data_IF_742305822884
#
_entry.id   IF_742305822884
#
_cell.length_a   1.000
_cell.length_b   1.000
_cell.length_c   1.000
_cell.angle_alpha   90.00
_cell.angle_beta   90.00
_cell.angle_gamma   90.00
#
_symmetry.space_group_name_H-M   'P 1'
#
loop_
_entity.id
_entity.type
_entity.pdbx_description
1 polymer ?
#
# COMPACT_ATOMS: atom_id res chain seq x y z
N UNK A 1 6.35 -43.19 9.30
CA UNK A 1 4.93 -43.14 8.43
C UNK A 1 4.73 -41.77 8.09
N UNK A 2 4.59 -41.66 7.02
CA UNK A 2 4.09 -40.43 6.33
C UNK A 2 2.65 -40.20 6.79
N UNK A 3 2.67 -38.37 6.57
CA UNK A 3 1.24 -37.97 6.75
C UNK A 3 0.90 -37.23 5.83
N UNK A 4 -0.55 -36.88 5.29
CA UNK A 4 -1.13 -35.77 4.63
C UNK A 4 -2.12 -35.11 5.66
N UNK A 5 -1.02 -33.66 5.61
CA UNK A 5 -1.94 -32.84 6.44
C UNK A 5 -2.78 -32.44 5.75
N UNK A 6 -4.12 -31.36 6.39
CA UNK A 6 -4.62 -30.86 5.95
C UNK A 6 -5.27 -29.45 6.67
N UNK A 7 -6.39 -28.83 6.04
CA UNK A 7 -7.42 -27.95 6.65
C UNK A 7 -8.37 -28.25 6.86
N UNK A 8 -9.14 -27.43 8.07
CA UNK A 8 -10.55 -27.94 7.79
C UNK A 8 -11.20 -27.59 6.57
N UNK A 9 -10.92 -27.00 5.52
CA UNK A 9 -11.21 -26.88 4.26
C UNK A 9 -11.05 -28.15 3.39
N UNK A 10 -9.77 -29.29 3.85
CA UNK A 10 -10.03 -30.06 3.05
C UNK A 10 -8.64 -30.07 2.05
N UNK A 11 -8.09 -28.68 2.16
CA UNK A 11 -7.05 -27.88 1.36
C UNK A 11 -5.58 -28.85 2.12
N UNK A 12 -4.67 -29.00 1.39
CA UNK A 12 -3.37 -29.53 1.41
C UNK A 12 -2.67 -28.59 2.27
N UNK A 13 -1.74 -28.91 3.61
CA UNK A 13 -1.19 -28.14 4.99
C UNK A 13 0.11 -28.85 4.81
N UNK A 14 0.54 -29.63 4.07
CA UNK A 14 1.86 -30.51 3.76
C UNK A 14 2.35 -31.88 4.27
N UNK A 15 3.38 -32.68 4.17
CA UNK A 15 3.63 -33.54 4.56
C UNK A 15 4.32 -33.79 6.18
N UNK A 16 3.90 -34.73 6.74
CA UNK A 16 4.59 -35.01 7.90
C UNK A 16 5.20 -36.62 7.57
N UNK A 17 6.19 -36.87 8.52
CA UNK A 17 6.89 -37.55 8.41
C UNK A 17 7.23 -37.72 10.64
N UNK A 18 7.12 -39.43 10.88
CA UNK A 18 6.96 -39.59 12.36
C UNK A 18 8.48 -39.48 12.92
N UNK A 19 9.72 -39.81 11.64
CA UNK A 19 10.68 -39.98 12.41
C UNK A 19 11.91 -38.66 12.55
N UNK A 20 10.90 -37.44 11.19
CA UNK A 20 11.34 -36.15 10.98
C UNK A 20 11.02 -34.98 12.10
N UNK A 21 9.36 -35.34 12.68
CA UNK A 21 8.54 -34.41 12.81
C UNK A 21 8.23 -35.14 14.49
N UNK A 22 8.02 -34.18 15.66
CA UNK A 22 8.12 -34.26 16.66
C UNK A 22 6.62 -34.29 17.32
N UNK A 23 6.12 -33.27 16.33
CA UNK A 23 4.68 -33.37 16.21
C UNK A 23 3.86 -33.33 15.23
N UNK A 24 2.85 -34.31 15.09
CA UNK A 24 2.26 -34.53 13.62
C UNK A 24 0.95 -33.67 14.32
N UNK A 25 0.15 -32.82 13.10
CA UNK A 25 -1.30 -32.01 13.25
C UNK A 25 -2.08 -33.00 13.35
N UNK A 26 -3.50 -32.97 14.09
CA UNK A 26 -4.90 -33.94 14.41
C UNK A 26 -5.82 -33.94 13.25
N UNK A 27 -5.32 -33.34 11.97
CA UNK A 27 -5.87 -33.15 10.82
C UNK A 27 -5.05 -33.58 9.98
N UNK A 28 -4.71 -35.06 10.51
CA UNK A 28 -3.67 -35.74 9.37
C UNK A 28 -4.27 -37.11 8.62
N UNK A 29 -3.94 -37.43 7.71
CA UNK A 29 -4.23 -38.92 7.24
C UNK A 29 -2.84 -39.65 6.94
N UNK A 30 -2.42 -40.89 7.31
CA UNK A 30 -1.83 -41.76 7.40
C UNK A 30 -2.25 -42.28 5.56
N UNK A 31 -0.68 -42.22 4.74
CA UNK A 31 -0.61 -42.33 3.27
C UNK A 31 0.49 -43.17 3.30
N UNK A 32 0.64 -43.95 1.99
CA UNK A 32 1.73 -44.82 1.80
C UNK A 32 3.34 -43.33 0.83
N UNK A 33 4.01 -43.42 0.83
CA UNK A 33 4.91 -43.40 -0.12
C UNK A 33 4.77 -43.14 -1.58
N UNK A 34 4.79 -43.99 -1.92
CA UNK A 34 3.92 -44.09 -3.41
C UNK A 34 3.30 -43.19 -3.52
N UNK A 35 1.97 -43.26 -3.09
CA UNK A 35 1.15 -41.55 -2.83
C UNK A 35 1.72 -40.54 -2.54
N UNK A 36 2.44 -40.02 -1.68
CA UNK A 36 3.18 -39.11 -1.26
C UNK A 36 3.58 -38.75 -2.60
N UNK A 37 4.85 -39.41 -3.43
CA UNK A 37 5.16 -39.01 -4.30
C UNK A 37 4.15 -38.58 -5.75
N UNK A 38 2.56 -39.21 -6.01
CA UNK A 38 1.89 -38.91 -6.58
C UNK A 38 1.27 -36.98 -6.43
N UNK A 39 1.06 -37.40 -5.04
CA UNK A 39 0.39 -35.94 -4.38
C UNK A 39 1.23 -34.73 -5.11
N UNK A 40 2.66 -35.04 -4.60
CA UNK A 40 3.55 -33.85 -4.87
C UNK A 40 3.57 -33.20 -6.17
N UNK A 41 2.72 -33.96 -7.00
CA UNK A 41 2.80 -32.87 -8.14
C UNK A 41 1.85 -31.97 -8.71
N UNK A 42 0.71 -32.28 -7.78
CA UNK A 42 -0.68 -31.25 -7.92
C UNK A 42 -0.63 -30.69 -6.74
N UNK A 43 -2.44 -29.44 -6.74
CA UNK A 43 -2.69 -29.04 -5.77
C UNK A 43 -3.77 -30.03 -5.27
N UNK A 44 -3.86 -30.22 -3.62
CA UNK A 44 -4.88 -31.96 -3.59
C UNK A 44 -5.71 -31.12 -2.30
N UNK A 45 -6.70 -31.77 -2.72
CA UNK A 45 -7.74 -31.23 -1.72
C UNK A 45 -8.24 -33.12 -1.01
N UNK A 46 -8.34 -33.39 0.47
CA UNK A 46 -8.90 -34.64 0.87
C UNK A 46 -10.23 -34.37 1.02
N UNK A 47 -11.46 -35.33 0.85
CA UNK A 47 -12.70 -35.16 0.95
C UNK A 47 -12.74 -35.31 2.03
N UNK A 48 -13.13 -34.45 2.90
CA UNK A 48 -13.34 -34.26 4.30
C UNK A 48 -14.84 -35.44 4.85
N UNK A 49 -15.89 -35.31 3.98
CA UNK A 49 -16.66 -36.57 4.34
C UNK A 49 -16.77 -37.95 4.54
N UNK A 50 -15.66 -37.99 3.66
CA UNK A 50 -15.09 -39.50 3.81
C UNK A 50 -14.11 -39.96 4.71
N UNK A 51 -12.97 -39.37 5.20
CA UNK A 51 -12.15 -39.03 6.54
C UNK A 51 -12.98 -40.03 7.39
N UNK A 52 -13.91 -40.21 7.70
CA UNK A 52 -14.35 -41.33 8.82
C UNK A 52 -14.48 -42.50 8.40
N UNK A 53 -13.99 -42.77 6.97
CA UNK A 53 -14.23 -44.12 6.11
C UNK A 53 -12.61 -44.66 6.32
N UNK A 54 -11.95 -43.88 6.77
CA UNK A 54 -10.24 -44.18 6.84
C UNK A 54 -9.79 -44.79 7.98
N UNK A 55 -9.19 -46.31 7.92
CA UNK A 55 -8.95 -47.20 8.81
C UNK A 55 -8.21 -48.26 8.58
N UNK A 56 -6.79 -47.61 7.29
CA UNK A 56 -6.26 -47.54 7.14
C UNK A 56 -4.97 -46.65 5.79
N UNK A 57 -4.04 -47.06 6.13
CA UNK A 57 -2.93 -45.75 5.71
C UNK A 57 -3.44 -46.02 4.16
N UNK A 58 -3.53 -44.97 3.40
CA UNK A 58 -3.66 -44.71 2.31
C UNK A 58 -2.82 -44.52 0.97
N UNK A 59 -2.91 -46.11 0.09
CA UNK A 59 -2.52 -46.10 -1.02
C UNK A 59 -2.93 -45.50 -2.60
N UNK A 60 -2.32 -45.52 -3.17
CA UNK A 60 -2.58 -45.14 -4.51
C UNK A 60 -4.33 -45.51 -5.17
N UNK A 61 -4.46 -46.67 -5.22
CA UNK A 61 -5.94 -46.96 -5.16
C UNK A 61 -6.75 -46.35 -4.76
N UNK A 62 -6.31 -45.54 -2.96
CA UNK A 62 -7.74 -44.86 -2.99
C UNK A 62 -7.61 -43.26 -2.93
N UNK A 63 -6.76 -43.23 -4.00
CA UNK A 63 -6.06 -41.68 -4.58
C UNK A 63 -7.64 -40.96 -4.71
N UNK A 64 -8.29 -41.27 -6.28
CA UNK A 64 -9.75 -41.03 -6.78
C UNK A 64 -10.90 -41.09 -5.66
N UNK A 65 -10.54 -41.52 -4.66
CA UNK A 65 -12.13 -42.11 -4.18
C UNK A 65 -11.86 -40.56 -2.92
N UNK A 66 -10.02 -40.69 -1.80
CA UNK A 66 -10.60 -39.05 -1.19
C UNK A 66 -9.06 -38.09 -1.51
N UNK A 67 -8.86 -37.80 -2.83
CA UNK A 67 -8.48 -36.74 -3.07
C UNK A 67 -8.92 -36.41 -4.36
N UNK A 68 -9.04 -34.81 -4.20
CA UNK A 68 -9.31 -34.27 -5.88
C UNK A 68 -8.31 -33.40 -6.33
N UNK A 69 -7.84 -33.26 -7.29
CA UNK A 69 -6.97 -32.08 -7.33
C UNK A 69 -7.60 -31.11 -7.99
N UNK A 70 -7.14 -29.75 -7.20
CA UNK A 70 -7.92 -28.41 -7.33
C UNK A 70 -7.26 -27.70 -8.38
N UNK A 71 -7.74 -27.45 -10.00
CA UNK A 71 -7.12 -26.67 -10.99
C UNK A 71 -6.79 -25.41 -10.75
N UNK A 72 -5.39 -24.97 -10.79
CA UNK A 72 -5.11 -23.62 -10.15
C UNK A 72 -5.53 -23.11 -11.72
N UNK A 73 -6.49 -22.03 -11.70
CA UNK A 73 -6.99 -21.38 -12.58
C UNK A 73 -5.88 -20.67 -13.01
N UNK A 74 -4.71 -20.41 -14.07
CA UNK A 74 -3.52 -19.64 -14.18
C UNK A 74 -4.15 -18.47 -13.67
N UNK A 75 -3.49 -17.64 -13.00
CA UNK A 75 -3.71 -16.63 -12.91
C UNK A 75 -3.02 -15.92 -14.08
N UNK A 76 -3.87 -14.62 -14.48
CA UNK A 76 -3.87 -14.13 -16.20
C UNK A 76 -2.35 -13.61 -16.02
N UNK A 77 -1.46 -14.56 -17.10
CA UNK A 77 -0.07 -13.88 -17.51
C UNK A 77 -0.21 -12.07 -17.30
N UNK A 78 0.62 -11.60 -16.52
CA UNK A 78 0.36 -10.10 -16.15
C UNK A 78 2.11 -9.97 -17.08
N UNK A 79 2.30 -9.58 -17.94
CA UNK A 79 2.97 -9.12 -18.21
C UNK A 79 4.43 -7.82 -17.52
N UNK A 80 5.22 -8.21 -16.74
CA UNK A 80 6.07 -7.37 -16.22
C UNK A 80 6.74 -6.21 -16.68
N UNK A 81 6.73 -6.15 -18.01
CA UNK A 81 7.25 -4.76 -18.66
C UNK A 81 6.21 -4.10 -18.86
N UNK A 82 5.13 -4.91 -19.31
CA UNK A 82 3.93 -3.87 -19.51
C UNK A 82 3.24 -2.67 -18.24
N UNK A 83 3.64 -3.66 -17.26
CA UNK A 83 3.20 -2.86 -15.91
C UNK A 83 4.47 -1.86 -15.71
N UNK A 84 5.34 -2.26 -15.81
CA UNK A 84 6.60 -1.43 -15.31
C UNK A 84 6.08 0.24 -16.14
N UNK A 85 5.94 -0.29 -17.37
CA UNK A 85 5.68 0.67 -18.20
C UNK A 85 4.65 2.08 -18.12
N UNK A 86 3.74 1.26 -17.40
CA UNK A 86 2.35 1.93 -17.10
C UNK A 86 3.09 2.98 -15.60
N UNK A 87 3.42 2.18 -14.81
CA UNK A 87 3.90 2.89 -14.03
C UNK A 87 4.67 4.02 -14.13
N UNK A 88 5.59 3.96 -14.98
CA UNK A 88 6.52 4.60 -15.54
C UNK A 88 6.06 5.95 -16.11
N UNK A 89 4.61 5.64 -16.84
CA UNK A 89 3.51 6.73 -17.46
C UNK A 89 3.21 7.69 -16.04
N UNK A 90 2.35 7.26 -15.71
CA UNK A 90 2.07 7.29 -14.13
C UNK A 90 2.92 8.37 -13.07
N UNK A 91 4.37 7.74 -13.27
CA UNK A 91 4.87 8.28 -12.21
C UNK A 91 5.49 9.93 -13.33
N UNK A 92 5.61 10.07 -14.51
CA UNK A 92 5.85 11.02 -15.00
C UNK A 92 4.88 11.77 -15.23
N UNK A 93 3.61 11.66 -15.30
CA UNK A 93 2.31 12.64 -15.31
C UNK A 93 2.32 12.91 -13.78
N UNK A 94 2.50 12.56 -12.63
CA UNK A 94 2.57 12.75 -11.53
C UNK A 94 3.56 14.35 -11.00
N UNK A 95 4.54 13.39 -11.86
CA UNK A 95 5.99 14.93 -11.57
C UNK A 95 5.30 16.27 -12.37
N UNK A 96 4.97 15.98 -13.57
CA UNK A 96 4.91 16.99 -14.04
C UNK A 96 3.03 18.12 -13.53
N UNK A 97 2.48 17.25 -12.85
CA UNK A 97 1.40 17.57 -12.10
C UNK A 97 2.02 19.05 -10.49
N UNK A 98 2.87 17.88 -10.30
CA UNK A 98 3.87 18.53 -9.12
C UNK A 98 4.72 20.00 -9.63
N UNK A 99 5.28 19.37 -10.71
CA UNK A 99 5.80 21.13 -11.30
C UNK A 99 5.06 22.24 -11.42
N UNK A 100 4.34 22.25 -11.90
CA UNK A 100 3.06 23.05 -12.02
C UNK A 100 2.37 23.48 -11.28
N UNK A 101 2.13 22.65 -10.40
CA UNK A 101 2.13 23.05 -8.75
C UNK A 101 3.18 24.08 -7.79
N UNK A 102 4.44 23.73 -7.78
CA UNK A 102 5.55 24.36 -7.97
C UNK A 102 5.43 25.87 -8.36
N UNK A 103 5.18 25.77 -9.44
CA UNK A 103 5.49 26.79 -9.86
C UNK A 103 4.23 27.94 -9.91
N UNK A 104 3.32 27.66 -9.48
CA UNK A 104 1.91 28.53 -9.15
C UNK A 104 2.48 28.68 -7.95
N UNK A 105 2.90 27.81 -6.89
CA UNK A 105 2.98 28.57 -5.84
C UNK A 105 4.26 29.50 -5.68
N UNK A 106 5.38 29.45 -6.29
CA UNK A 106 6.13 30.55 -6.79
C UNK A 106 5.91 31.33 -7.03
N UNK A 107 4.68 31.98 -8.47
CA UNK A 107 4.65 32.73 -8.40
C UNK A 107 3.59 33.27 -7.63
N UNK A 108 2.58 33.06 -6.83
CA UNK A 108 1.79 33.23 -5.44
C UNK A 108 3.13 34.06 -4.44
N UNK A 109 3.95 33.14 -4.47
CA UNK A 109 5.00 34.18 -3.73
C UNK A 109 5.44 34.78 -3.58
N UNK A 110 5.71 35.26 -5.40
CA UNK A 110 6.70 36.82 -5.58
C UNK A 110 5.47 37.88 -6.00
N UNK A 111 3.81 37.27 -5.90
CA UNK A 111 3.10 38.22 -5.75
C UNK A 111 2.77 39.11 -4.21
N UNK A 112 2.88 37.95 -3.68
CA UNK A 112 2.62 38.04 -2.01
C UNK A 112 3.93 39.23 -1.69
N UNK A 113 5.16 38.94 -1.84
CA UNK A 113 6.00 39.75 -1.34
C UNK A 113 5.82 41.05 -2.69
N UNK A 114 5.24 41.49 -3.56
CA UNK A 114 5.34 42.30 -4.06
C UNK A 114 4.09 43.68 -3.47
N UNK A 115 3.14 42.72 -2.65
CA UNK A 115 1.77 43.46 -2.29
C UNK A 115 2.15 43.65 -0.57
N UNK A 116 2.79 43.19 -0.21
CA UNK A 116 3.87 43.60 0.99
C UNK A 116 4.51 44.59 0.79
N UNK A 117 5.66 44.53 0.10
CA UNK A 117 6.35 45.88 -0.35
C UNK A 117 5.75 47.11 -0.51
N UNK A 118 4.39 47.08 -1.18
CA UNK A 118 3.48 48.05 -1.35
C UNK A 118 2.93 48.43 -0.26
N UNK A 119 2.15 47.56 0.78
CA UNK A 119 1.83 48.17 2.01
C UNK A 119 2.84 48.85 2.85
N UNK A 120 3.94 48.52 3.23
CA UNK A 120 4.85 48.89 3.59
C UNK A 120 5.35 50.34 2.73
N UNK A 121 5.06 50.71 1.62
CA UNK A 121 5.45 51.80 1.33
C UNK A 121 4.49 52.70 1.53
N UNK A 122 3.43 52.71 0.92
CA UNK A 122 1.97 53.34 1.81
C UNK A 122 2.55 53.92 3.00
N UNK A 123 2.71 52.80 3.95
CA UNK A 123 2.27 52.87 5.70
C UNK A 123 3.40 54.52 6.10
N UNK A 124 4.78 53.75 5.15
CA UNK A 124 5.85 54.77 5.15
C UNK A 124 5.49 56.25 4.82
N UNK A 125 4.72 56.34 3.53
CA UNK A 125 4.45 57.20 3.26
C UNK A 125 3.42 58.09 4.29
N UNK A 126 2.16 57.68 4.83
CA UNK A 126 1.65 57.87 6.08
C UNK A 126 2.33 58.23 7.05
N UNK A 127 3.07 57.66 7.74
CA UNK A 127 3.58 57.85 8.73
C UNK A 127 4.85 59.26 8.41
N UNK A 128 4.89 59.84 7.35
CA UNK A 128 5.74 60.80 6.59
C UNK A 128 4.46 61.83 6.89
N UNK A 129 3.28 61.63 6.11
CA UNK A 129 2.47 62.55 6.21
C UNK A 129 1.60 63.19 7.21
N UNK A 130 1.97 62.22 8.35
CA UNK A 130 0.95 62.17 9.65
C UNK A 130 2.08 63.09 10.56
N UNK A 131 3.93 63.29 10.32
CA UNK A 131 4.98 63.42 11.30
C UNK A 131 4.39 65.24 10.19
N UNK A 132 4.57 65.31 9.00
CA UNK A 132 4.63 66.95 8.56
C UNK A 132 3.22 67.33 9.04
N UNK A 133 1.84 66.85 8.97
CA UNK A 133 0.75 67.50 9.99
C UNK A 133 1.21 68.08 11.00
N UNK A 134 1.98 67.19 11.70
CA UNK A 134 1.93 67.26 13.20
C UNK A 134 2.91 68.88 13.60
N UNK A 135 4.15 69.15 12.24
CA UNK A 135 5.04 69.99 12.56
C UNK A 135 4.12 71.14 12.06
N UNK A 136 3.33 70.91 10.84
CA UNK A 136 2.49 72.27 10.79
C UNK A 136 2.12 72.43 11.91
N UNK A 137 0.88 71.48 12.72
CA UNK A 137 -0.10 71.88 13.42
C UNK A 137 0.88 72.89 15.02
N UNK A 138 1.80 71.89 15.04
CA UNK A 138 2.70 73.16 15.55
C UNK A 138 3.06 74.24 15.84
N UNK A 139 3.66 74.50 14.47
CA UNK A 139 3.77 76.04 13.76
C UNK A 139 2.44 77.18 14.06
N UNK A 140 1.36 76.82 13.41
CA UNK A 140 0.31 77.46 13.61
C UNK A 140 -0.15 77.77 15.11
N UNK A 141 0.08 77.19 16.28
CA UNK A 141 -0.18 76.48 17.27
C UNK A 141 0.97 77.69 17.97
N UNK A 142 2.10 78.11 17.54
CA UNK A 142 3.23 78.81 17.79
C UNK A 142 2.80 80.52 17.27
N UNK A 143 2.96 80.10 16.32
CA UNK A 143 2.07 81.57 15.72
C UNK A 143 0.73 82.39 16.44
N UNK A 144 -0.07 81.91 17.04
CA UNK A 144 -1.32 82.42 17.24
C UNK A 144 -0.81 83.00 19.09
N UNK A 145 0.26 82.35 19.45
CA UNK A 145 0.32 82.85 20.76
C UNK A 145 1.55 84.09 20.87
N UNK A 146 1.76 84.43 19.76
CA UNK A 146 2.92 85.61 20.23
C UNK A 146 2.04 86.91 19.15
N UNK A 147 0.65 86.90 18.83
CA UNK A 147 -0.14 88.14 18.68
C UNK A 147 -1.60 88.76 20.13
#
# INVERSE_FOLDING_TARGET
MIYFAYKETGEFDGFYDDEIHSVIPTTSVEITEELQKDLFTGLWFINIEKISEINKPLDLEDKDAFFTEHKIKALPFIDPQKELLKQMATNKLDLMNKNIQINNLTKQLAENKLDSMKKDSTINMLIKQQAQNKIEIMKMKGSNANE
#
